data_IF_531880524129
#
_entry.id   IF_531880524129
#
_cell.length_a   1.000
_cell.length_b   1.000
_cell.length_c   1.000
_cell.angle_alpha   90.00
_cell.angle_beta   90.00
_cell.angle_gamma   90.00
#
_symmetry.space_group_name_H-M   'P 1'
#
loop_
_entity.id
_entity.type
_entity.pdbx_description
1 polymer ?
#
# COMPACT_ATOMS: atom_id res chain seq x y z
N UNK A 1 41.22 20.69 30.16
CA UNK A 1 40.63 22.33 29.71
C UNK A 1 40.15 22.10 27.77
N UNK A 2 39.31 21.14 28.35
CA UNK A 2 37.70 22.02 28.12
C UNK A 2 37.40 22.61 26.81
N UNK A 3 36.49 22.77 26.32
CA UNK A 3 35.90 23.20 25.80
C UNK A 3 35.91 23.61 23.97
N UNK A 4 35.14 23.43 22.86
CA UNK A 4 33.77 23.26 23.13
C UNK A 4 33.50 22.92 21.36
N UNK A 5 32.28 21.89 21.95
CA UNK A 5 31.46 21.75 20.11
C UNK A 5 30.47 23.06 20.01
N UNK A 6 30.47 23.23 18.60
CA UNK A 6 29.40 24.58 18.34
C UNK A 6 29.11 23.55 17.09
N UNK A 7 27.50 24.20 16.40
CA UNK A 7 27.51 23.31 15.06
C UNK A 7 27.40 24.59 13.75
N UNK A 8 27.34 23.73 12.39
CA UNK A 8 26.84 24.71 11.53
C UNK A 8 26.49 23.19 10.68
N UNK A 9 24.94 23.15 10.95
CA UNK A 9 23.90 22.77 9.69
C UNK A 9 24.04 24.21 8.21
N UNK A 10 24.06 24.22 7.21
CA UNK A 10 22.75 24.19 6.54
C UNK A 10 22.85 23.42 5.31
N UNK A 11 21.53 22.65 4.95
CA UNK A 11 21.28 22.82 3.68
C UNK A 11 21.64 22.20 2.71
N UNK A 12 22.10 20.92 2.86
CA UNK A 12 21.75 19.88 1.88
C UNK A 12 20.84 20.24 0.86
N UNK A 13 20.90 20.77 -0.58
CA UNK A 13 20.46 21.00 -1.31
C UNK A 13 19.25 19.94 -0.96
N UNK A 14 18.12 19.78 -1.38
CA UNK A 14 16.87 19.21 -1.98
C UNK A 14 17.01 19.00 -3.37
N UNK A 15 17.95 18.12 -3.78
CA UNK A 15 17.93 17.72 -5.24
C UNK A 15 16.18 17.23 -4.99
N UNK A 16 15.88 17.54 -6.17
CA UNK A 16 14.45 17.39 -6.31
C UNK A 16 14.38 16.00 -7.76
N UNK A 17 15.34 14.87 -7.22
CA UNK A 17 15.22 13.93 -8.21
C UNK A 17 13.92 12.82 -8.05
N UNK A 18 13.20 13.52 -9.19
CA UNK A 18 12.00 12.63 -9.22
C UNK A 18 12.31 11.44 -9.39
N UNK A 19 12.54 10.69 -8.55
CA UNK A 19 13.19 9.53 -8.47
C UNK A 19 11.46 8.37 -8.91
N UNK A 20 11.77 8.22 -10.50
CA UNK A 20 10.61 7.41 -10.66
C UNK A 20 10.66 6.14 -10.05
N UNK A 21 9.41 5.87 -9.15
CA UNK A 21 9.43 4.63 -8.17
C UNK A 21 9.46 3.31 -9.35
N UNK A 22 10.00 2.66 -10.05
CA UNK A 22 9.44 1.59 -10.55
C UNK A 22 8.92 0.69 -9.68
N UNK A 23 7.88 0.07 -10.02
CA UNK A 23 6.77 -0.61 -9.64
C UNK A 23 7.42 -1.99 -9.77
N UNK A 24 7.92 -2.45 -8.28
CA UNK A 24 8.57 -4.06 -8.66
C UNK A 24 7.24 -4.93 -9.40
N UNK A 25 7.93 -5.85 -9.41
CA UNK A 25 6.98 -6.94 -10.20
C UNK A 25 6.30 -7.30 -8.75
N UNK A 26 6.84 -7.49 -7.45
CA UNK A 26 6.08 -8.03 -6.22
C UNK A 26 4.92 -6.49 -5.89
N UNK A 27 5.48 -5.56 -5.97
CA UNK A 27 4.29 -3.97 -6.42
C UNK A 27 2.74 -4.59 -7.08
N UNK A 28 2.96 -5.04 -8.17
CA UNK A 28 2.28 -5.68 -9.26
C UNK A 28 1.45 -6.79 -8.88
N UNK A 29 1.99 -7.07 -7.90
CA UNK A 29 0.73 -8.08 -7.55
C UNK A 29 0.58 -8.36 -6.12
N UNK A 30 0.93 -7.02 -5.45
CA UNK A 30 0.19 -6.92 -4.34
C UNK A 30 -0.74 -5.93 -4.05
N UNK A 31 -0.92 -4.84 -5.67
CA UNK A 31 -2.11 -3.96 -5.96
C UNK A 31 -3.26 -5.29 -5.94
N UNK A 32 -3.60 -6.23 -6.49
CA UNK A 32 -4.33 -7.28 -6.52
C UNK A 32 -4.94 -7.55 -5.71
N UNK A 33 -4.31 -7.74 -4.57
CA UNK A 33 -4.95 -8.72 -3.26
C UNK A 33 -4.60 -7.28 -1.95
N UNK A 34 -5.74 -7.75 -0.94
CA UNK A 34 -6.05 -6.78 -0.11
C UNK A 34 -4.37 -7.06 1.23
N UNK A 35 -4.41 -5.74 1.77
CA UNK A 35 -3.34 -5.82 2.75
C UNK A 35 -3.15 -6.72 3.78
N UNK A 36 -4.44 -7.37 4.22
CA UNK A 36 -4.47 -8.20 5.01
C UNK A 36 -4.02 -9.94 4.52
N UNK A 37 -3.86 -9.86 3.18
CA UNK A 37 -2.71 -10.61 2.99
C UNK A 37 -1.41 -10.92 2.41
N UNK A 38 -0.77 -9.80 2.15
CA UNK A 38 0.22 -8.89 1.59
C UNK A 38 1.17 -8.92 2.61
N UNK A 39 0.28 -8.44 3.83
CA UNK A 39 1.26 -8.50 5.23
C UNK A 39 1.22 -9.19 6.18
N UNK A 40 0.46 -10.34 5.75
CA UNK A 40 0.00 -11.49 6.57
C UNK A 40 1.16 -12.52 6.88
N UNK A 41 1.89 -13.51 7.74
CA UNK A 41 2.22 -14.90 8.14
C UNK A 41 1.62 -15.95 7.90
N UNK A 42 0.48 -16.22 7.10
CA UNK A 42 -0.69 -17.14 6.97
C UNK A 42 0.25 -18.57 7.01
N UNK A 43 -0.46 -19.47 7.58
CA UNK A 43 -0.39 -20.97 7.32
C UNK A 43 -0.29 -21.30 5.44
N UNK A 44 0.49 -22.39 5.26
CA UNK A 44 0.26 -22.83 3.90
C UNK A 44 -0.32 -23.89 4.20
N UNK A 45 -0.73 -24.50 4.82
CA UNK A 45 -1.86 -25.67 5.26
C UNK A 45 -2.93 -25.54 5.01
N UNK A 46 -3.79 -26.07 4.29
CA UNK A 46 -5.28 -25.95 3.49
C UNK A 46 -6.35 -27.05 4.50
N UNK A 47 -7.38 -26.65 4.45
CA UNK A 47 -7.51 -25.50 5.20
C UNK A 47 -7.10 -24.08 6.16
N UNK A 48 -6.53 -23.35 6.03
CA UNK A 48 -6.52 -22.20 7.09
C UNK A 48 -7.45 -21.69 7.32
N UNK A 49 -7.54 -21.35 8.74
CA UNK A 49 -8.59 -20.58 9.58
C UNK A 49 -8.06 -19.41 10.61
N UNK A 50 -8.21 -18.78 10.81
CA UNK A 50 -8.09 -17.58 11.72
C UNK A 50 -8.69 -16.49 12.08
N UNK A 51 -8.96 -16.33 13.29
CA UNK A 51 -10.15 -15.41 13.98
C UNK A 51 -9.35 -13.80 14.24
N UNK A 52 -10.46 -13.01 13.58
CA UNK A 52 -9.99 -11.58 14.56
C UNK A 52 -11.14 -10.88 14.67
N UNK A 53 -10.87 -9.73 15.25
CA UNK A 53 -11.96 -8.70 15.75
C UNK A 53 -11.97 -7.53 14.70
N UNK A 54 -12.88 -6.83 14.07
CA UNK A 54 -13.14 -5.42 13.02
C UNK A 54 -14.56 -5.41 12.82
N UNK A 55 -14.44 -4.14 12.30
CA UNK A 55 -16.09 -3.56 11.55
C UNK A 55 -15.85 -4.27 9.71
N UNK A 56 -16.66 -4.45 9.20
CA UNK A 56 -16.86 -4.41 8.11
C UNK A 56 -17.65 -3.21 7.56
N UNK A 57 -17.21 -2.66 6.53
CA UNK A 57 -17.95 -2.05 5.62
C UNK A 57 -18.68 -2.74 3.82
N UNK A 58 -19.94 -2.15 3.77
CA UNK A 58 -20.52 -3.06 2.94
C UNK A 58 -21.13 -1.90 2.11
N UNK A 59 -20.57 -1.84 0.65
CA UNK A 59 -20.47 -0.60 -0.08
C UNK A 59 -21.12 -1.28 -1.56
N UNK A 60 -22.65 -1.36 -1.70
CA UNK A 60 -22.73 -1.12 -3.18
C UNK A 60 -22.67 -0.21 -4.27
N UNK A 61 -22.30 -1.17 -5.31
CA UNK A 61 -21.90 -0.62 -6.36
C UNK A 61 -22.57 -0.92 -7.67
N UNK A 62 -23.82 -1.78 -7.39
CA UNK A 62 -24.46 -2.37 -8.23
C UNK A 62 -25.06 -1.20 -9.72
N UNK A 63 -25.30 0.03 -8.98
CA UNK A 63 -26.11 0.69 -9.90
C UNK A 63 -25.27 1.39 -10.28
N UNK A 64 -23.73 1.62 -10.11
CA UNK A 64 -22.59 2.53 -10.85
C UNK A 64 -22.54 1.22 -12.39
N UNK A 65 -22.40 0.39 -11.66
CA UNK A 65 -22.00 -0.84 -13.12
C UNK A 65 -23.46 -0.93 -13.97
N UNK A 66 -24.70 -0.58 -13.22
CA UNK A 66 -26.20 -0.62 -14.51
C UNK A 66 -25.49 0.68 -15.91
N UNK A 67 -25.12 1.72 -15.01
CA UNK A 67 -24.95 2.90 -16.03
C UNK A 67 -23.37 2.29 -17.16
N UNK A 68 -22.88 1.24 -16.65
CA UNK A 68 -21.71 1.13 -18.11
C UNK A 68 -22.11 -0.39 -18.69
N UNK A 69 -23.38 -0.81 -18.68
CA UNK A 69 -24.21 -1.46 -19.19
C UNK A 69 -24.02 -1.00 -20.77
N UNK A 70 -24.14 0.15 -20.64
CA UNK A 70 -24.64 0.76 -22.28
C UNK A 70 -23.76 0.97 -23.73
N UNK A 71 -22.94 -0.01 -23.81
CA UNK A 71 -22.45 0.22 -25.19
C UNK A 71 -21.89 -1.31 -25.54
N UNK A 72 -22.29 -2.34 -25.82
CA UNK A 72 -22.34 -3.55 -26.19
C UNK A 72 -23.35 -3.58 -27.56
N UNK A 73 -23.68 -2.81 -28.42
CA UNK A 73 -24.25 -3.04 -29.64
C UNK A 73 -23.33 -2.90 -30.94
#
# INVERSE_FOLDING_TARGET
MSHSQTAISPATMLTNEKKQVEVSAVGKVASYVPDLIVYSDLSQEVPFTESFDGVLLFIDISGRLEELKCECL
#
